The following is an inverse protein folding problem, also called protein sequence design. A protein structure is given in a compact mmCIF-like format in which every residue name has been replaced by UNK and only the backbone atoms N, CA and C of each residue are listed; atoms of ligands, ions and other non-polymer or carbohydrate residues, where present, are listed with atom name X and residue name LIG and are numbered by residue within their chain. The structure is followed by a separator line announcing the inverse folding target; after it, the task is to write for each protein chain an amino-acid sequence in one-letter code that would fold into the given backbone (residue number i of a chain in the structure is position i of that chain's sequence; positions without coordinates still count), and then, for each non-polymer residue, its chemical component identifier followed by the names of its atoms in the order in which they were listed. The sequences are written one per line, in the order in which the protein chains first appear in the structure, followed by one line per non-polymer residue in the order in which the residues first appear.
data_IF_412224821874
#
_entry.id   IF_412224821874
#
_cell.length_a   1.000
_cell.length_b   1.000
_cell.length_c   1.000
_cell.angle_alpha   90.00
_cell.angle_beta   90.00
_cell.angle_gamma   90.00
#
_symmetry.space_group_name_H-M   'P 1'
#
loop_
_entity.id
_entity.type
_entity.pdbx_description
1 polymer ?
#
# COMPACT_ATOMS: atom_id res chain seq x y z
N UNK A 1 -5.56 -22.81 -8.47
CA UNK A 1 -6.76 -22.62 -7.68
C UNK A 1 -6.55 -22.95 -6.21
N UNK A 2 -6.74 -21.96 -5.35
CA UNK A 2 -6.57 -22.15 -3.92
C UNK A 2 -7.26 -21.04 -3.13
N UNK A 3 -7.17 -21.11 -1.81
CA UNK A 3 -7.79 -20.11 -0.94
C UNK A 3 -7.00 -18.80 -0.99
N UNK A 4 -5.70 -18.91 -1.21
CA UNK A 4 -4.85 -17.73 -1.28
C UNK A 4 -4.98 -16.87 -0.03
N UNK A 5 -4.42 -15.67 -0.06
CA UNK A 5 -4.48 -14.76 1.07
C UNK A 5 -5.71 -13.86 0.99
N UNK A 6 -6.12 -13.55 -0.23
CA UNK A 6 -7.29 -12.71 -0.45
C UNK A 6 -7.19 -11.42 0.36
N UNK A 7 -5.99 -10.84 0.40
CA UNK A 7 -5.77 -9.60 1.14
C UNK A 7 -6.73 -8.52 0.69
N UNK A 8 -7.10 -8.55 -0.59
CA UNK A 8 -8.02 -7.56 -1.14
C UNK A 8 -9.46 -7.88 -0.74
N UNK A 9 -9.73 -9.15 -0.46
CA UNK A 9 -11.07 -9.58 -0.06
C UNK A 9 -11.29 -9.33 1.43
N UNK A 10 -10.28 -8.77 2.10
CA UNK A 10 -10.37 -8.48 3.52
C UNK A 10 -11.17 -7.21 3.78
N UNK A 11 -10.95 -6.20 2.94
CA UNK A 11 -11.66 -4.93 3.08
C UNK A 11 -11.92 -4.31 1.71
N UNK A 12 -13.19 -3.99 1.45
CA UNK A 12 -13.57 -3.39 0.18
C UNK A 12 -13.03 -1.96 0.06
N UNK A 13 -13.11 -1.22 1.16
CA UNK A 13 -12.63 0.15 1.18
C UNK A 13 -11.15 0.22 0.81
N UNK A 14 -10.36 -0.72 1.33
CA UNK A 14 -8.94 -0.77 1.05
C UNK A 14 -8.68 -0.83 -0.45
N UNK A 15 -9.67 -1.27 -1.20
CA UNK A 15 -9.55 -1.38 -2.65
C UNK A 15 -8.96 -0.09 -3.24
N UNK A 16 -9.24 1.03 -2.58
CA UNK A 16 -8.75 2.32 -3.04
C UNK A 16 -7.23 2.32 -3.14
N UNK A 17 -6.57 1.89 -2.06
CA UNK A 17 -5.11 1.84 -2.03
C UNK A 17 -4.59 0.56 -2.66
N UNK A 18 -5.16 -0.57 -2.24
CA UNK A 18 -4.76 -1.87 -2.77
C UNK A 18 -4.70 -1.85 -4.29
N UNK A 19 -5.66 -1.15 -4.91
CA UNK A 19 -5.71 -1.05 -6.36
C UNK A 19 -4.39 -0.55 -6.92
N UNK A 20 -3.80 0.45 -6.26
CA UNK A 20 -2.53 1.01 -6.70
C UNK A 20 -1.37 0.10 -6.33
N UNK A 21 -1.42 -0.45 -5.12
CA UNK A 21 -0.37 -1.34 -4.65
C UNK A 21 -0.25 -2.57 -5.54
N UNK A 22 -1.38 -3.01 -6.09
CA UNK A 22 -1.40 -4.17 -6.98
C UNK A 22 -0.66 -3.88 -8.27
N UNK A 23 -0.59 -2.60 -8.64
CA UNK A 23 0.07 -2.19 -9.86
C UNK A 23 1.59 -2.19 -9.70
N UNK A 24 2.05 -1.68 -8.57
CA UNK A 24 3.48 -1.63 -8.28
C UNK A 24 4.02 -3.01 -7.96
N UNK A 25 3.45 -3.66 -6.95
CA UNK A 25 3.87 -4.99 -6.54
C UNK A 25 2.99 -6.06 -7.18
N UNK A 26 3.62 -7.03 -7.84
CA UNK A 26 2.89 -8.11 -8.49
C UNK A 26 2.57 -9.23 -7.51
N UNK A 27 2.97 -9.03 -6.25
CA UNK A 27 2.73 -10.02 -5.21
C UNK A 27 1.25 -10.36 -5.11
N UNK A 28 0.40 -9.43 -5.57
CA UNK A 28 -1.05 -9.63 -5.53
C UNK A 28 -1.43 -10.97 -6.14
N UNK A 29 -0.63 -11.42 -7.10
CA UNK A 29 -0.89 -12.70 -7.77
C UNK A 29 -0.74 -13.86 -6.80
N UNK A 30 0.23 -13.75 -5.90
CA UNK A 30 0.47 -14.80 -4.92
C UNK A 30 -0.38 -14.58 -3.67
N UNK A 31 -0.65 -13.32 -3.35
CA UNK A 31 -1.46 -13.01 -2.18
C UNK A 31 -1.18 -11.61 -1.65
N UNK A 32 -0.60 -11.56 -0.45
CA UNK A 32 -0.29 -10.28 0.18
C UNK A 32 0.58 -9.42 -0.74
N UNK A 33 0.49 -8.10 -0.57
CA UNK A 33 1.27 -7.18 -1.37
C UNK A 33 2.13 -6.27 -0.50
N UNK A 34 3.26 -5.84 -1.05
CA UNK A 34 4.17 -4.97 -0.32
C UNK A 34 4.93 -4.04 -1.27
N UNK A 35 5.11 -2.80 -0.85
CA UNK A 35 5.80 -1.81 -1.67
C UNK A 35 6.43 -0.72 -0.81
N UNK A 36 7.54 -0.16 -1.27
CA UNK A 36 8.24 0.89 -0.54
C UNK A 36 7.61 2.25 -0.82
N UNK A 37 7.76 3.17 0.13
CA UNK A 37 7.22 4.52 -0.02
C UNK A 37 7.65 5.14 -1.33
N UNK A 38 8.96 5.10 -1.60
CA UNK A 38 9.48 5.66 -2.83
C UNK A 38 8.74 5.17 -4.06
N UNK A 39 8.55 3.86 -4.15
CA UNK A 39 7.86 3.26 -5.28
C UNK A 39 6.40 3.70 -5.32
N UNK A 40 5.72 3.57 -4.18
CA UNK A 40 4.32 3.95 -4.09
C UNK A 40 4.11 5.39 -4.55
N UNK A 41 4.87 6.31 -3.96
CA UNK A 41 4.77 7.72 -4.31
C UNK A 41 5.03 7.93 -5.80
N UNK A 42 6.13 7.37 -6.29
CA UNK A 42 6.48 7.49 -7.70
C UNK A 42 5.37 6.95 -8.59
N UNK A 43 4.50 6.13 -8.01
CA UNK A 43 3.39 5.54 -8.75
C UNK A 43 2.14 6.39 -8.61
N UNK A 44 1.97 6.99 -7.44
CA UNK A 44 0.78 7.82 -7.17
C UNK A 44 0.94 9.20 -7.80
N UNK A 45 2.20 9.62 -7.98
CA UNK A 45 2.49 10.92 -8.58
C UNK A 45 1.83 11.05 -9.95
N UNK A 46 1.64 9.93 -10.62
CA UNK A 46 1.02 9.92 -11.94
C UNK A 46 -0.49 9.78 -11.84
N UNK A 47 -1.01 9.92 -10.61
CA UNK A 47 -2.44 9.82 -10.38
C UNK A 47 -2.95 10.98 -9.52
N UNK A 48 -2.58 10.96 -8.25
CA UNK A 48 -3.00 12.01 -7.32
C UNK A 48 -1.78 12.64 -6.64
N UNK A 49 -0.75 11.84 -6.42
CA UNK A 49 0.46 12.32 -5.77
C UNK A 49 0.21 12.67 -4.31
N UNK A 50 -0.15 11.65 -3.53
CA UNK A 50 -0.43 11.84 -2.11
C UNK A 50 -0.68 10.51 -1.42
N UNK A 51 0.06 9.48 -1.82
CA UNK A 51 -0.09 8.15 -1.24
C UNK A 51 0.01 8.20 0.28
N UNK A 52 1.01 8.92 0.78
CA UNK A 52 1.22 9.04 2.22
C UNK A 52 -0.04 9.57 2.91
N UNK A 53 -0.75 10.45 2.22
CA UNK A 53 -1.97 11.01 2.79
C UNK A 53 -3.09 10.00 2.86
N UNK A 54 -3.13 9.08 1.90
CA UNK A 54 -4.16 8.06 1.85
C UNK A 54 -3.89 6.96 2.86
N UNK A 55 -2.61 6.69 3.10
CA UNK A 55 -2.21 5.65 4.05
C UNK A 55 -2.90 5.85 5.39
N UNK A 56 -3.18 7.11 5.73
CA UNK A 56 -3.83 7.42 6.99
C UNK A 56 -5.20 6.75 7.08
N UNK A 57 -5.87 6.64 5.94
CA UNK A 57 -7.19 6.02 5.88
C UNK A 57 -7.10 4.52 6.17
N UNK A 58 -6.15 3.86 5.52
CA UNK A 58 -5.95 2.43 5.72
C UNK A 58 -5.47 2.12 7.13
N UNK A 59 -4.65 3.01 7.68
CA UNK A 59 -4.13 2.83 9.03
C UNK A 59 -5.25 2.72 10.04
N UNK A 60 -6.39 3.34 9.73
CA UNK A 60 -7.55 3.32 10.62
C UNK A 60 -7.90 1.88 11.01
N UNK A 61 -7.62 0.94 10.12
CA UNK A 61 -7.90 -0.47 10.37
C UNK A 61 -6.60 -1.27 10.46
N UNK A 62 -5.51 -0.59 10.81
CA UNK A 62 -4.24 -1.26 10.93
C UNK A 62 -3.88 -2.07 9.69
N UNK A 63 -3.66 -1.37 8.58
CA UNK A 63 -3.32 -2.03 7.32
C UNK A 63 -1.91 -1.66 6.89
N UNK A 64 -1.37 -0.59 7.47
CA UNK A 64 -0.02 -0.14 7.15
C UNK A 64 0.92 -0.31 8.34
N UNK A 65 1.93 -1.16 8.17
CA UNK A 65 2.90 -1.41 9.23
C UNK A 65 4.00 -0.35 9.22
N UNK A 66 3.87 0.63 8.33
CA UNK A 66 4.85 1.70 8.22
C UNK A 66 5.06 2.37 9.58
N UNK A 67 6.18 3.09 9.71
CA UNK A 67 6.51 3.79 10.94
C UNK A 67 6.55 5.29 10.71
N UNK A 68 6.43 6.04 11.81
CA UNK A 68 6.46 7.49 11.71
C UNK A 68 5.10 8.09 11.40
N UNK A 69 4.96 9.39 11.62
CA UNK A 69 3.69 10.07 11.35
C UNK A 69 3.55 10.42 9.87
N UNK A 70 4.67 10.36 9.15
CA UNK A 70 4.67 10.67 7.73
C UNK A 70 5.98 10.23 7.08
N UNK A 71 6.02 10.28 5.76
CA UNK A 71 7.22 9.89 5.01
C UNK A 71 7.64 10.98 4.04
N UNK A 72 8.87 11.47 4.18
CA UNK A 72 9.39 12.51 3.31
C UNK A 72 10.11 11.90 2.11
N UNK A 73 9.65 12.25 0.91
CA UNK A 73 10.26 11.75 -0.31
C UNK A 73 11.76 11.97 -0.31
N UNK A 74 12.52 10.91 -0.58
CA UNK A 74 13.96 11.01 -0.61
C UNK A 74 14.58 10.81 0.77
N UNK A 75 13.73 10.71 1.79
CA UNK A 75 14.20 10.52 3.16
C UNK A 75 13.62 9.25 3.76
N UNK A 76 12.29 9.15 3.74
CA UNK A 76 11.61 7.97 4.27
C UNK A 76 11.32 6.96 3.18
N UNK A 77 11.97 7.13 2.04
CA UNK A 77 11.78 6.22 0.90
C UNK A 77 12.08 4.78 1.31
N UNK A 78 12.92 4.62 2.32
CA UNK A 78 13.29 3.29 2.81
C UNK A 78 12.10 2.62 3.48
N UNK A 79 11.12 3.42 3.90
CA UNK A 79 9.93 2.89 4.55
C UNK A 79 9.25 1.85 3.69
N UNK A 80 9.22 0.61 4.17
CA UNK A 80 8.59 -0.48 3.44
C UNK A 80 7.15 -0.68 3.88
N UNK A 81 6.21 -0.38 2.97
CA UNK A 81 4.80 -0.52 3.27
C UNK A 81 4.28 -1.89 2.87
N UNK A 82 3.98 -2.73 3.86
CA UNK A 82 3.48 -4.07 3.61
C UNK A 82 1.98 -4.16 3.85
N UNK A 83 1.22 -4.34 2.78
CA UNK A 83 -0.23 -4.44 2.87
C UNK A 83 -0.65 -5.42 3.96
N UNK A 84 -1.12 -4.90 5.08
CA UNK A 84 -1.55 -5.73 6.19
C UNK A 84 -3.06 -5.99 6.13
N UNK A 85 -3.43 -7.10 5.51
CA UNK A 85 -4.84 -7.46 5.38
C UNK A 85 -5.04 -8.97 5.57
#
# INVERSE_FOLDING_TARGET
GAMARAEEHIYREIMELCFVIRTMARHRRDGKIQVTFGELFDRYVRISDKVVGILMRARKHGLVHFEGEMLWQGKDDHVVITLLE
#
